data_IF_537455033252
#
_entry.id   IF_537455033252
#
_cell.length_a   1.000
_cell.length_b   1.000
_cell.length_c   1.000
_cell.angle_alpha   90.00
_cell.angle_beta   90.00
_cell.angle_gamma   90.00
#
_symmetry.space_group_name_H-M   'P 1'
#
loop_
_entity.id
_entity.type
_entity.pdbx_description
1 polymer ?
#
# COMPACT_ATOMS: atom_id res chain seq x y z
N UNK A 1 7.29 -14.42 -0.96
CA UNK A 1 6.49 -15.46 -1.88
C UNK A 1 5.71 -13.80 -2.98
N UNK A 2 4.85 -13.13 -2.09
CA UNK A 2 4.51 -12.15 -3.03
C UNK A 2 5.74 -11.35 -4.11
N UNK A 3 6.32 -10.57 -3.62
CA UNK A 3 7.61 -10.06 -4.58
C UNK A 3 7.91 -11.13 -5.60
N UNK A 4 8.25 -12.56 -5.39
CA UNK A 4 8.32 -13.30 -6.45
C UNK A 4 7.04 -13.58 -7.57
N UNK A 5 5.88 -13.61 -7.01
CA UNK A 5 4.95 -13.89 -8.01
C UNK A 5 4.58 -12.54 -8.81
N UNK A 6 5.25 -11.47 -8.35
CA UNK A 6 5.14 -10.21 -9.40
C UNK A 6 6.00 -9.97 -10.31
N UNK A 7 7.00 -10.45 -10.03
CA UNK A 7 8.35 -10.28 -10.74
C UNK A 7 7.93 -11.40 -11.97
N UNK A 8 7.19 -12.64 -11.49
CA UNK A 8 7.10 -13.79 -12.48
C UNK A 8 5.65 -13.75 -13.10
N UNK A 9 5.10 -12.06 -13.25
CA UNK A 9 3.95 -11.57 -13.69
C UNK A 9 2.57 -11.92 -13.45
N UNK A 10 2.38 -12.82 -12.25
CA UNK A 10 1.21 -12.95 -11.71
C UNK A 10 0.35 -12.87 -10.66
N UNK A 11 -0.17 -11.65 -11.41
CA UNK A 11 -0.37 -10.80 -10.58
C UNK A 11 -1.78 -11.23 -9.11
N UNK A 12 -2.53 -11.55 -9.86
CA UNK A 12 -3.68 -12.16 -9.01
C UNK A 12 -2.84 -13.30 -7.78
N UNK A 13 -2.04 -14.21 -7.80
CA UNK A 13 -1.37 -14.70 -6.94
C UNK A 13 -0.25 -13.74 -5.98
N UNK A 14 0.35 -12.81 -6.38
CA UNK A 14 1.15 -11.71 -6.20
C UNK A 14 0.14 -11.26 -4.79
N UNK A 15 -0.85 -10.47 -5.57
CA UNK A 15 -1.85 -9.43 -4.72
C UNK A 15 -2.23 -10.59 -3.55
N UNK A 16 -2.81 -11.70 -3.83
CA UNK A 16 -3.56 -12.86 -2.27
C UNK A 16 -2.50 -12.97 -1.84
N UNK A 17 -1.22 -13.40 -2.34
CA UNK A 17 -0.14 -13.59 -0.88
C UNK A 17 0.21 -12.40 -0.35
N UNK A 18 -0.10 -11.48 -0.87
CA UNK A 18 0.02 -10.03 -0.05
C UNK A 18 -1.05 -9.45 0.72
N UNK A 19 -2.05 -9.91 0.34
CA UNK A 19 -3.37 -10.12 1.72
C UNK A 19 -2.81 -10.60 2.80
N UNK A 20 -2.66 -12.05 2.22
CA UNK A 20 -2.44 -13.20 3.07
C UNK A 20 -1.29 -12.31 4.14
N UNK A 21 0.01 -11.70 3.54
CA UNK A 21 1.01 -11.42 4.64
C UNK A 21 0.30 -10.36 5.30
N UNK A 22 -0.24 -9.21 4.91
CA UNK A 22 -0.91 -8.51 5.87
C UNK A 22 -1.56 -9.13 7.22
N UNK A 23 -2.60 -9.72 6.68
CA UNK A 23 -3.48 -11.05 7.32
C UNK A 23 -2.56 -10.84 8.60
N UNK A 24 -1.28 -11.83 8.61
CA UNK A 24 -0.55 -12.43 9.32
C UNK A 24 0.42 -11.16 10.19
N UNK A 25 0.76 -10.06 9.68
CA UNK A 25 1.12 -8.39 10.61
C UNK A 25 -0.35 -8.04 10.97
N UNK A 26 -1.61 -8.53 11.16
CA UNK A 26 -2.43 -8.12 11.88
C UNK A 26 -3.32 -6.99 11.37
N UNK A 27 -3.06 -7.34 10.00
CA UNK A 27 -4.12 -6.27 9.43
C UNK A 27 -5.59 -6.18 9.43
N UNK A 28 -6.24 -5.55 9.70
CA UNK A 28 -7.84 -5.25 9.57
C UNK A 28 -8.00 -4.49 8.52
N UNK A 29 -8.85 -4.81 7.43
CA UNK A 29 -9.12 -4.17 6.56
C UNK A 29 -10.68 -3.28 6.67
N UNK A 30 -10.71 -2.50 6.49
CA UNK A 30 -11.69 -1.14 6.31
C UNK A 30 -12.60 -2.17 5.42
N UNK A 31 -14.18 -1.90 6.30
CA UNK A 31 -14.94 -1.75 5.20
C UNK A 31 -15.63 -0.48 3.92
N UNK A 32 -16.47 -0.60 3.59
CA UNK A 32 -16.77 0.40 2.51
C UNK A 32 -16.83 1.07 2.92
N UNK A 33 -17.97 1.82 4.25
CA UNK A 33 -17.95 2.87 5.08
C UNK A 33 -16.51 3.65 5.62
N UNK A 34 -15.51 2.89 5.85
CA UNK A 34 -14.49 3.33 6.55
C UNK A 34 -13.90 3.50 5.57
N UNK A 35 -13.54 2.39 4.20
CA UNK A 35 -13.00 3.26 3.17
C UNK A 35 -12.78 4.45 2.48
N UNK A 36 -14.81 5.06 2.14
CA UNK A 36 -14.61 6.01 1.83
C UNK A 36 -14.60 7.61 2.62
N UNK A 37 -14.66 6.66 4.37
CA UNK A 37 -14.37 7.92 5.46
C UNK A 37 -13.05 8.22 5.57
N UNK A 38 -12.59 7.35 5.21
CA UNK A 38 -10.48 7.59 5.52
C UNK A 38 -9.74 6.96 3.85
N UNK A 39 -10.30 7.20 3.28
CA UNK A 39 -9.62 6.61 1.89
C UNK A 39 -8.20 5.91 1.60
N UNK A 40 -8.40 4.95 2.75
CA UNK A 40 -7.34 3.90 2.38
C UNK A 40 -7.96 2.29 2.73
N UNK A 41 -7.42 1.19 2.78
CA UNK A 41 -7.30 0.23 2.78
C UNK A 41 -7.25 -0.74 3.88
N UNK A 42 -6.75 -0.31 4.81
CA UNK A 42 -6.01 -1.10 6.33
C UNK A 42 -6.61 0.08 7.18
N UNK A 43 -7.85 -0.19 8.15
CA UNK A 43 -7.98 0.01 9.49
C UNK A 43 -7.59 0.28 10.60
N UNK A 44 -6.56 -1.02 10.78
CA UNK A 44 -5.97 -0.86 11.51
C UNK A 44 -4.51 -2.50 11.44
N UNK A 45 -3.11 -2.30 11.98
CA UNK A 45 -2.37 -2.94 11.83
C UNK A 45 -1.66 -3.10 12.89
N UNK A 46 -1.13 -4.26 13.55
CA UNK A 46 -0.10 -4.64 14.63
C UNK A 46 1.14 -4.36 14.62
N UNK A 47 1.40 -4.95 13.43
CA UNK A 47 3.06 -4.88 12.70
C UNK A 47 3.25 -3.87 11.27
N UNK A 48 4.07 -2.51 12.05
CA UNK A 48 4.57 -1.77 11.16
C UNK A 48 5.70 -1.96 10.47
N UNK A 49 6.36 -3.31 10.59
CA UNK A 49 7.78 -3.27 9.58
C UNK A 49 7.51 -2.69 8.17
N UNK A 50 9.19 -2.82 7.74
CA UNK A 50 9.31 -2.23 6.30
C UNK A 50 8.89 -2.91 5.67
N UNK A 51 8.99 -4.03 5.68
CA UNK A 51 8.36 -4.94 4.60
C UNK A 51 6.74 -4.86 4.49
N UNK A 52 6.19 -4.63 5.77
CA UNK A 52 4.83 -4.18 5.82
C UNK A 52 4.30 -3.07 4.43
N UNK A 53 5.26 -1.73 4.79
CA UNK A 53 5.06 -0.97 3.77
C UNK A 53 5.57 -1.09 2.76
N UNK A 54 6.35 -1.63 2.42
CA UNK A 54 6.70 -2.42 0.89
C UNK A 54 5.58 -3.40 0.41
N UNK A 55 4.71 -4.35 0.93
CA UNK A 55 3.55 -5.11 0.85
C UNK A 55 2.69 -4.39 0.23
N UNK A 56 2.25 -3.33 0.87
CA UNK A 56 1.37 -1.95 1.00
C UNK A 56 1.74 -1.35 -0.51
N UNK A 57 2.63 -1.00 -0.93
CA UNK A 57 3.08 -0.17 -2.15
C UNK A 57 3.12 -1.39 -3.25
N UNK A 58 3.49 -2.74 -2.87
CA UNK A 58 3.66 -3.59 -3.77
C UNK A 58 1.85 -3.83 -4.60
N UNK A 59 0.92 -4.00 -3.51
CA UNK A 59 -0.54 -3.72 -3.62
C UNK A 59 -1.08 -2.53 -4.52
N UNK A 60 -0.50 -1.24 -4.23
CA UNK A 60 -0.44 -0.35 -5.33
C UNK A 60 -0.29 -0.14 -6.53
N UNK A 61 0.54 -0.64 -6.50
CA UNK A 61 0.87 -1.54 -8.34
C UNK A 61 -0.04 -1.98 -9.15
N UNK A 62 0.14 -3.09 -8.16
CA UNK A 62 -0.82 -3.78 -8.78
C UNK A 62 -1.94 -4.07 -8.74
N UNK A 63 -3.20 -3.20 -7.83
CA UNK A 63 -4.66 -2.44 -8.09
C UNK A 63 -4.40 -1.01 -8.93
N UNK A 64 -3.64 -0.42 -8.68
CA UNK A 64 -3.27 0.78 -9.69
C UNK A 64 -3.09 0.44 -10.87
N UNK A 65 -3.02 -0.54 -11.50
CA UNK A 65 -2.55 -0.86 -12.79
C UNK A 65 -4.43 -1.50 -13.52
N UNK A 66 -5.17 -1.32 -12.85
CA UNK A 66 -5.88 -2.17 -12.87
C UNK A 66 -7.30 -0.58 -12.56
N UNK A 67 -7.14 -0.07 -11.50
CA UNK A 67 -8.13 1.12 -11.14
C UNK A 67 -6.57 1.81 -10.29
N UNK A 68 -6.65 3.46 -10.63
CA UNK A 68 -5.71 4.53 -10.32
C UNK A 68 -5.98 4.70 -8.79
N UNK A 69 -7.29 4.89 -8.80
CA UNK A 69 -8.42 5.14 -7.30
C UNK A 69 -8.09 3.58 -6.58
N UNK A 70 -8.27 2.60 -6.70
CA UNK A 70 -7.33 1.53 -5.63
C UNK A 70 -6.56 1.55 -5.17
N UNK A 71 -5.28 1.79 -6.09
CA UNK A 71 -4.10 1.96 -6.19
C UNK A 71 -3.70 2.85 -4.84
N UNK A 72 -3.96 4.32 -5.21
CA UNK A 72 -3.70 5.35 -4.42
C UNK A 72 -4.61 5.08 -2.80
N UNK A 73 -5.32 4.47 -2.45
CA UNK A 73 -5.65 3.93 -1.01
C UNK A 73 -4.67 3.08 -0.62
N UNK A 74 -4.24 2.45 -1.06
CA UNK A 74 -2.94 1.64 -0.51
C UNK A 74 -1.76 2.23 -0.18
N UNK A 75 -1.64 3.60 -1.59
CA UNK A 75 -0.23 4.10 -0.68
C UNK A 75 -0.90 4.86 -0.21
N UNK A 76 -2.30 5.70 0.36
CA UNK A 76 -2.36 6.21 1.75
C UNK A 76 -2.58 5.24 2.65
N UNK A 77 -2.77 3.85 2.43
CA UNK A 77 -2.07 3.19 3.85
C UNK A 77 -1.33 2.81 4.21
N UNK A 78 -0.24 2.55 3.42
CA UNK A 78 1.30 3.00 3.49
C UNK A 78 2.03 3.62 4.17
N UNK A 79 1.16 5.29 3.52
CA UNK A 79 1.97 6.72 4.30
C UNK A 79 1.41 6.72 5.02
N UNK A 80 0.17 6.29 5.67
CA UNK A 80 -0.32 6.34 6.71
C UNK A 80 0.70 5.49 8.07
N UNK A 81 1.38 4.24 7.52
CA UNK A 81 1.88 3.06 8.63
C UNK A 81 2.92 3.66 8.65
N UNK A 82 3.49 4.54 7.69
CA UNK A 82 4.89 4.81 7.97
C UNK A 82 4.93 6.29 8.83
N UNK A 83 4.06 6.93 8.55
CA UNK A 83 3.80 8.13 9.58
C UNK A 83 3.87 7.92 10.90
N UNK A 84 2.97 6.87 11.27
CA UNK A 84 2.73 6.61 12.42
C UNK A 84 3.98 5.86 13.04
N UNK A 85 4.52 5.05 12.54
CA UNK A 85 5.97 4.57 12.66
C UNK A 85 7.19 5.56 12.71
N UNK A 86 7.43 6.44 11.83
CA UNK A 86 8.85 7.03 11.83
C UNK A 86 8.26 9.09 11.49
N UNK A 87 7.01 9.45 11.74
CA UNK A 87 6.75 10.75 11.79
C UNK A 87 6.93 11.22 10.29
N UNK A 88 7.13 13.03 10.46
CA UNK A 88 7.45 13.17 9.57
C UNK A 88 6.73 13.19 8.38
N UNK A 89 5.44 12.59 8.09
CA UNK A 89 4.45 13.02 7.33
C UNK A 89 5.15 12.58 5.60
N UNK A 90 3.89 12.67 4.66
CA UNK A 90 4.48 12.58 3.19
C UNK A 90 5.42 13.10 2.86
N UNK A 91 5.88 14.42 3.49
CA UNK A 91 7.17 14.33 2.96
C UNK A 91 8.47 13.47 2.71
N UNK A 92 8.32 12.59 4.23
CA UNK A 92 9.40 11.62 4.75
C UNK A 92 8.97 10.57 3.71
N UNK A 93 7.81 9.78 3.43
CA UNK A 93 7.13 9.02 2.41
C UNK A 93 7.67 9.20 1.42
N UNK A 94 7.50 10.31 1.10
CA UNK A 94 7.79 10.26 -0.59
C UNK A 94 9.81 10.39 -1.00
N UNK A 95 10.05 11.19 -0.08
CA UNK A 95 11.65 11.14 -0.07
C UNK A 95 12.55 9.77 -0.06
N UNK A 96 11.77 8.77 1.03
CA UNK A 96 12.26 7.38 0.99
C UNK A 96 11.79 6.45 -0.18
N UNK A 97 10.51 6.52 -0.69
CA UNK A 97 9.73 5.75 -1.36
C UNK A 97 9.00 6.71 -2.58
N UNK A 98 9.43 7.56 -3.30
CA UNK A 98 8.90 8.23 -4.14
C UNK A 98 9.36 7.33 -5.30
N UNK A 99 10.36 7.98 -5.60
CA UNK A 99 10.99 7.26 -6.82
C UNK A 99 10.80 5.46 -6.75
N UNK A 100 10.24 5.07 -6.22
CA UNK A 100 9.56 3.25 -6.68
C UNK A 100 8.03 3.67 -7.38
N UNK A 101 7.82 4.96 -7.21
CA UNK A 101 6.30 5.05 -7.77
C UNK A 101 6.68 5.76 -9.08
N UNK A 102 7.80 6.38 -9.50
CA UNK A 102 8.41 7.12 -10.82
C UNK A 102 7.57 6.16 -12.06
N UNK A 103 6.74 6.47 -12.66
CA UNK A 103 6.52 5.58 -13.62
C UNK A 103 5.27 4.71 -13.31
N UNK A 104 4.62 4.34 -12.30
CA UNK A 104 3.82 3.18 -11.77
C UNK A 104 2.04 3.83 -12.07
N UNK A 105 1.38 3.00 -12.29
CA UNK A 105 -0.06 3.73 -12.47
C UNK A 105 -0.78 4.10 -11.16
N UNK A 106 0.20 4.58 -10.33
CA UNK A 106 -0.25 4.88 -8.82
C UNK A 106 -0.99 6.77 -9.02
N UNK A 107 -2.16 7.10 -8.44
CA UNK A 107 -2.29 8.62 -8.34
C UNK A 107 -1.69 8.69 -7.06
N UNK A 108 -0.65 9.39 -6.98
CA UNK A 108 -0.34 9.90 -5.49
C UNK A 108 -0.73 11.35 -5.45
N UNK A 109 -1.84 11.35 -4.24
CA UNK A 109 -2.61 13.50 -4.57
C UNK A 109 -1.48 13.85 -3.84
N UNK A 110 -0.61 13.68 -3.84
CA UNK A 110 0.99 14.40 -3.15
C UNK A 110 1.54 15.39 -4.46
N UNK A 111 0.71 15.73 -5.27
CA UNK A 111 0.96 16.44 -6.68
C UNK A 111 -0.28 17.36 -7.21
N UNK A 112 -0.22 18.31 -6.02
CA UNK A 112 -1.41 19.52 -5.65
C UNK A 112 -0.67 20.32 -6.18
#
# INVERSE_FOLDING_TARGET
MGRSYFIWRQELKARDALIQFLELAGASFTTLTQERQLGRKVYEIQSMAEEVILALLLLAVIEGGKDKSEGSKWVRTASWIHDVRYGGGTAMFTKRYGDLFTGLPVKSDWES
#
